data_IF_826296808300
#
_entry.id   IF_826296808300
#
_cell.length_a   1.000
_cell.length_b   1.000
_cell.length_c   1.000
_cell.angle_alpha   90.00
_cell.angle_beta   90.00
_cell.angle_gamma   90.00
#
_symmetry.space_group_name_H-M   'P 1'
#
loop_
_entity.id
_entity.type
_entity.pdbx_description
1 polymer ?
#
# COMPACT_ATOMS: atom_id res chain seq x y z
N UNK A 1 73.71 3.86 -91.42
CA UNK A 1 73.08 3.65 -92.56
C UNK A 1 71.38 3.61 -91.81
N UNK A 2 70.37 4.24 -92.24
CA UNK A 2 70.06 5.92 -92.69
C UNK A 2 69.24 6.38 -91.63
N UNK A 3 69.90 8.30 -91.50
CA UNK A 3 69.65 9.66 -91.80
C UNK A 3 67.48 9.19 -91.76
N UNK A 4 68.26 10.50 -90.86
CA UNK A 4 67.38 11.34 -90.99
C UNK A 4 66.08 11.41 -90.66
N UNK A 5 65.04 12.68 -89.74
CA UNK A 5 65.65 14.53 -89.89
C UNK A 5 64.54 14.56 -88.88
N UNK A 6 65.11 15.47 -87.95
CA UNK A 6 65.36 16.89 -87.60
C UNK A 6 63.69 17.31 -87.49
N UNK A 7 63.60 18.28 -86.92
CA UNK A 7 64.20 19.66 -85.91
C UNK A 7 62.60 20.74 -85.78
N UNK A 8 62.84 20.74 -84.20
CA UNK A 8 63.37 22.22 -83.75
C UNK A 8 62.19 22.46 -82.55
N UNK A 9 62.66 22.05 -81.15
CA UNK A 9 63.08 23.66 -80.25
C UNK A 9 62.61 24.77 -79.95
N UNK A 10 62.93 25.14 -78.82
CA UNK A 10 62.40 26.25 -77.61
C UNK A 10 60.87 26.62 -77.34
N UNK A 11 60.57 26.49 -75.77
CA UNK A 11 61.30 26.84 -74.79
C UNK A 11 60.79 28.59 -74.34
N UNK A 12 59.95 28.01 -72.77
CA UNK A 12 60.44 29.09 -71.81
C UNK A 12 59.21 30.41 -71.69
N UNK A 13 58.63 30.23 -70.41
CA UNK A 13 58.14 30.90 -69.56
C UNK A 13 56.93 31.70 -69.34
N UNK A 14 55.66 31.56 -68.22
CA UNK A 14 54.59 32.17 -67.56
C UNK A 14 54.62 33.75 -68.05
N UNK A 15 53.61 34.47 -68.34
CA UNK A 15 53.03 35.44 -66.59
C UNK A 15 51.92 35.20 -66.38
N UNK A 16 51.72 36.25 -65.10
CA UNK A 16 50.54 36.75 -64.44
C UNK A 16 49.54 37.46 -64.27
N UNK A 17 48.74 37.37 -63.63
CA UNK A 17 46.97 37.65 -63.84
C UNK A 17 47.12 39.47 -64.32
N UNK A 18 45.90 39.72 -64.44
CA UNK A 18 45.62 41.32 -64.09
C UNK A 18 43.94 41.44 -63.32
N UNK A 19 44.27 42.95 -62.68
CA UNK A 19 43.43 43.00 -61.36
C UNK A 19 42.20 44.02 -61.97
N UNK A 20 41.19 43.89 -61.41
CA UNK A 20 40.26 45.36 -61.23
C UNK A 20 39.69 46.24 -62.71
N UNK A 21 38.23 46.62 -62.54
CA UNK A 21 37.83 47.98 -61.84
C UNK A 21 36.17 47.52 -61.45
N UNK A 22 35.61 48.93 -61.39
CA UNK A 22 34.32 48.88 -60.38
C UNK A 22 32.84 49.79 -60.82
N UNK A 23 32.23 49.04 -60.40
CA UNK A 23 31.11 50.24 -60.06
C UNK A 23 29.95 49.38 -58.85
N UNK A 24 29.46 50.75 -57.82
CA UNK A 24 28.85 50.02 -57.00
C UNK A 24 27.57 50.48 -56.77
N UNK A 25 26.33 50.44 -56.44
CA UNK A 25 25.22 50.65 -55.73
C UNK A 25 24.61 49.23 -54.98
N UNK A 26 24.52 50.05 -53.05
CA UNK A 26 23.85 49.25 -52.04
C UNK A 26 22.17 49.10 -52.93
N UNK A 27 21.47 47.85 -51.94
CA UNK A 27 20.25 47.96 -50.78
C UNK A 27 19.98 46.74 -50.96
N UNK A 28 19.64 46.21 -49.03
CA UNK A 28 18.76 45.22 -48.03
C UNK A 28 18.74 44.01 -48.56
N UNK A 29 19.21 43.13 -48.04
CA UNK A 29 18.54 41.95 -47.06
C UNK A 29 17.23 41.54 -47.07
N UNK A 30 16.62 40.29 -47.31
CA UNK A 30 16.03 39.28 -46.76
C UNK A 30 16.66 38.21 -46.23
N UNK A 31 16.93 37.40 -45.27
CA UNK A 31 17.12 35.98 -44.37
C UNK A 31 15.79 35.54 -44.28
N UNK A 32 15.99 34.81 -44.99
CA UNK A 32 14.86 33.36 -44.69
C UNK A 32 15.64 31.82 -44.90
N UNK A 33 15.83 31.12 -44.36
CA UNK A 33 16.65 29.71 -43.91
C UNK A 33 15.17 29.00 -43.76
N UNK A 34 15.07 28.17 -44.87
CA UNK A 34 13.77 27.25 -44.56
C UNK A 34 14.35 25.88 -43.44
N UNK A 35 13.83 26.01 -42.45
CA UNK A 35 13.56 25.21 -41.92
C UNK A 35 12.81 24.10 -42.06
N UNK A 36 13.08 22.76 -42.78
CA UNK A 36 12.10 21.68 -42.59
C UNK A 36 11.30 21.16 -41.39
N UNK A 37 10.51 21.71 -41.26
CA UNK A 37 9.70 21.20 -39.74
C UNK A 37 9.38 19.32 -40.36
N UNK A 38 10.15 18.63 -40.05
CA UNK A 38 9.50 17.08 -39.41
C UNK A 38 8.02 17.39 -39.23
N UNK A 39 7.28 17.32 -39.38
CA UNK A 39 5.57 17.52 -38.73
C UNK A 39 5.66 15.79 -37.43
N UNK A 40 5.49 16.81 -36.48
CA UNK A 40 5.59 15.58 -35.92
C UNK A 40 3.96 14.43 -35.90
N UNK A 41 3.88 13.13 -36.48
CA UNK A 41 2.76 12.56 -36.65
C UNK A 41 1.55 13.04 -35.47
N UNK A 42 0.52 13.10 -35.48
CA UNK A 42 -0.32 13.51 -34.26
C UNK A 42 -1.43 12.76 -34.91
N UNK A 43 -1.70 11.76 -34.37
CA UNK A 43 -3.42 11.09 -34.49
C UNK A 43 -3.50 9.65 -35.02
N UNK A 44 -2.28 9.19 -34.99
CA UNK A 44 -2.45 7.69 -35.27
C UNK A 44 -3.27 6.65 -34.30
N UNK A 45 -4.13 5.92 -34.41
CA UNK A 45 -4.75 4.87 -33.31
C UNK A 45 -3.68 3.93 -33.22
N UNK A 46 -3.38 3.76 -31.54
CA UNK A 46 -2.42 2.87 -31.49
C UNK A 46 -3.34 2.37 -30.18
N UNK A 47 -2.64 0.88 -30.60
CA UNK A 47 -3.39 -0.51 -29.96
C UNK A 47 -2.20 -1.10 -29.08
N UNK A 48 -2.54 -0.81 -27.61
CA UNK A 48 -1.58 -1.61 -26.36
C UNK A 48 -2.01 -2.68 -27.03
N UNK A 49 -1.25 -3.92 -27.22
CA UNK A 49 -1.10 -5.52 -27.20
C UNK A 49 -0.54 -5.98 -25.97
N UNK A 50 0.09 -5.29 -25.07
CA UNK A 50 -0.10 -6.21 -23.50
C UNK A 50 0.96 -4.60 -22.55
N UNK A 51 0.10 -5.28 -21.35
CA UNK A 51 0.32 -4.74 -19.72
C UNK A 51 1.03 -5.43 -19.62
N UNK A 52 2.66 -4.77 -19.45
CA UNK A 52 3.37 -4.95 -18.23
C UNK A 52 3.48 -4.58 -16.90
N UNK A 53 3.49 -5.03 -15.59
CA UNK A 53 3.96 -4.28 -14.61
C UNK A 53 5.31 -4.10 -14.38
N UNK A 54 5.58 -3.00 -14.48
CA UNK A 54 7.32 -2.99 -14.95
C UNK A 54 7.68 -1.92 -13.67
N UNK A 55 8.87 -2.24 -12.45
CA UNK A 55 8.63 -1.13 -11.49
C UNK A 55 9.67 0.05 -11.99
N UNK A 56 9.34 1.02 -13.48
CA UNK A 56 10.43 1.92 -13.54
C UNK A 56 9.25 3.64 -13.86
N UNK A 57 10.32 3.91 -13.14
CA UNK A 57 10.03 5.38 -13.10
C UNK A 57 11.07 6.28 -14.23
N UNK A 58 10.05 7.28 -15.01
CA UNK A 58 10.73 7.95 -15.45
C UNK A 58 10.23 9.20 -15.81
N UNK A 59 10.94 10.22 -16.47
CA UNK A 59 11.04 12.06 -16.88
C UNK A 59 10.40 11.89 -17.89
N UNK A 60 8.85 12.23 -18.16
CA UNK A 60 8.49 12.91 -19.62
C UNK A 60 8.87 14.11 -20.16
N UNK A 61 9.47 14.52 -20.44
CA UNK A 61 9.90 16.24 -21.32
C UNK A 61 9.54 16.54 -22.54
N UNK A 62 9.18 17.49 -22.47
CA UNK A 62 9.46 17.95 -24.17
C UNK A 62 8.01 18.27 -25.07
N UNK A 63 6.72 18.42 -25.02
CA UNK A 63 5.53 18.14 -25.47
C UNK A 63 4.53 18.95 -24.53
N UNK A 64 3.22 19.08 -25.26
CA UNK A 64 1.86 19.16 -24.31
C UNK A 64 1.24 18.02 -24.50
N UNK A 65 1.44 17.12 -23.06
CA UNK A 65 0.59 16.55 -22.63
C UNK A 65 -0.86 16.48 -22.28
N UNK A 66 -2.06 15.71 -22.68
CA UNK A 66 -3.29 15.48 -22.17
C UNK A 66 -3.15 14.28 -21.04
N UNK A 67 -3.89 14.77 -20.09
CA UNK A 67 -3.73 13.45 -19.30
C UNK A 67 -5.32 13.27 -18.80
N UNK A 68 -6.43 12.68 -19.02
CA UNK A 68 -7.60 12.05 -18.50
C UNK A 68 -7.53 11.23 -17.52
N UNK A 69 -6.58 11.28 -16.46
CA UNK A 69 -7.20 10.46 -15.13
C UNK A 69 -6.35 10.80 -13.86
N UNK A 70 -7.68 10.40 -12.34
CA UNK A 70 -6.99 10.68 -11.39
C UNK A 70 -5.63 9.47 -10.83
N UNK A 71 -4.48 9.92 -10.63
CA UNK A 71 -3.17 9.04 -9.77
C UNK A 71 -3.35 8.49 -8.72
N UNK A 72 -3.63 7.31 -8.68
CA UNK A 72 -4.30 6.66 -7.49
C UNK A 72 -5.64 6.40 -6.94
N UNK A 73 -6.74 6.78 -8.02
CA UNK A 73 -8.34 6.50 -7.82
C UNK A 73 -8.80 6.32 -8.93
N UNK A 74 -9.87 5.02 -8.94
CA UNK A 74 -10.87 4.95 -10.17
C UNK A 74 -11.52 6.45 -10.85
N UNK A 75 -11.32 7.41 -11.20
CA UNK A 75 -12.50 8.24 -11.78
C UNK A 75 -12.56 7.76 -12.89
N UNK A 76 -13.99 7.08 -13.32
CA UNK A 76 -14.93 7.27 -14.74
C UNK A 76 -14.85 9.14 -15.30
N UNK A 77 -14.59 9.45 -16.14
CA UNK A 77 -14.80 10.84 -16.71
C UNK A 77 -13.93 11.85 -17.02
N UNK A 78 -12.50 11.96 -16.16
CA UNK A 78 -11.30 13.17 -15.97
C UNK A 78 -10.71 13.66 -17.21
N UNK A 79 -11.19 14.16 -18.40
CA UNK A 79 -10.27 14.99 -19.14
C UNK A 79 -9.55 16.01 -18.31
N UNK A 80 -8.02 16.41 -18.79
CA UNK A 80 -7.34 17.31 -18.32
C UNK A 80 -6.21 17.79 -19.54
N UNK A 81 -6.69 19.00 -19.90
CA UNK A 81 -5.60 19.69 -21.34
C UNK A 81 -5.35 21.24 -21.01
N UNK A 82 -4.31 21.44 -21.76
CA UNK A 82 -3.99 22.65 -21.72
C UNK A 82 -2.72 23.97 -21.11
N UNK A 83 -1.70 23.55 -20.29
CA UNK A 83 -0.98 23.98 -18.97
C UNK A 83 0.48 22.81 -19.16
N UNK A 84 1.47 23.56 -18.80
CA UNK A 84 2.63 22.71 -18.23
C UNK A 84 2.24 22.63 -16.91
N UNK A 85 1.78 21.27 -16.23
CA UNK A 85 1.97 20.86 -15.35
C UNK A 85 2.96 19.41 -14.68
N UNK A 86 3.41 20.27 -13.37
CA UNK A 86 4.75 18.58 -12.97
C UNK A 86 3.58 17.74 -11.85
N UNK A 87 3.79 16.45 -12.76
CA UNK A 87 3.21 15.21 -11.88
C UNK A 87 4.19 15.23 -11.22
N UNK A 88 4.11 15.16 -9.56
CA UNK A 88 4.52 14.69 -8.84
C UNK A 88 4.07 12.90 -8.57
N UNK A 89 4.79 12.26 -8.86
CA UNK A 89 4.42 10.86 -8.90
C UNK A 89 4.91 10.09 -7.80
N UNK A 90 4.50 9.51 -6.69
CA UNK A 90 4.80 8.57 -5.18
C UNK A 90 3.52 7.44 -5.69
N UNK A 91 4.15 6.79 -4.68
CA UNK A 91 2.82 5.85 -4.28
C UNK A 91 2.40 6.54 -2.81
N UNK A 92 1.25 7.13 -3.27
CA UNK A 92 0.80 7.25 -1.66
C UNK A 92 0.77 5.92 -1.86
N UNK A 93 1.32 5.55 -0.29
CA UNK A 93 1.10 4.62 0.72
C UNK A 93 -0.20 5.26 1.25
N UNK A 94 -1.50 5.35 0.60
CA UNK A 94 -2.43 4.69 1.79
C UNK A 94 -2.18 4.10 3.10
N UNK A 95 -2.17 5.01 4.17
CA UNK A 95 -1.60 4.54 5.58
C UNK A 95 -2.09 3.16 5.09
N UNK A 96 -1.20 1.62 5.23
CA UNK A 96 -1.73 0.75 5.35
C UNK A 96 -2.56 0.61 6.82
N UNK A 97 -3.78 0.67 6.40
CA UNK A 97 -4.04 -0.09 7.59
C UNK A 97 -3.45 -0.83 8.46
N UNK A 98 -2.97 -0.63 9.50
CA UNK A 98 -1.67 -1.72 10.07
C UNK A 98 -2.47 -2.25 10.20
N UNK A 99 -2.19 -3.62 9.31
CA UNK A 99 -2.91 -5.19 10.04
C UNK A 99 -2.44 -5.34 10.78
N UNK A 100 -3.99 -5.59 11.95
CA UNK A 100 -3.41 -6.12 13.10
C UNK A 100 -2.96 -7.89 13.10
N UNK A 101 -1.95 -7.86 13.53
CA UNK A 101 -1.84 -9.36 13.55
C UNK A 101 -2.26 -9.11 15.17
N UNK A 102 -3.34 -10.97 15.10
CA UNK A 102 -3.92 -11.74 16.47
C UNK A 102 -2.42 -11.42 17.32
N UNK A 103 -2.89 -11.64 18.56
CA UNK A 103 -1.66 -12.34 19.05
C UNK A 103 -0.55 -10.91 19.34
N UNK A 104 -0.30 -10.04 19.13
CA UNK A 104 1.10 -9.32 19.19
C UNK A 104 0.90 -8.08 20.28
N UNK A 105 1.58 -8.88 21.24
CA UNK A 105 1.53 -8.23 22.60
C UNK A 105 2.59 -6.83 22.77
N UNK A 106 3.07 -6.52 22.03
CA UNK A 106 4.37 -5.55 22.07
C UNK A 106 4.00 -4.59 21.03
N UNK A 107 3.26 -4.92 19.88
CA UNK A 107 3.10 -3.67 18.87
C UNK A 107 3.98 -3.70 17.84
N UNK A 108 4.91 -4.22 17.24
CA UNK A 108 5.25 -4.60 16.41
C UNK A 108 4.43 -5.00 15.18
N UNK A 109 3.73 -5.44 14.82
CA UNK A 109 2.54 -5.45 13.55
C UNK A 109 2.48 -7.21 13.24
N UNK A 110 3.49 -8.03 14.29
CA UNK A 110 3.54 -9.37 14.22
C UNK A 110 3.29 -10.02 15.20
N UNK A 111 2.81 -10.95 14.67
CA UNK A 111 1.82 -12.46 16.10
C UNK A 111 2.75 -13.06 17.09
N UNK A 112 3.01 -12.83 18.16
CA UNK A 112 3.77 -13.15 19.41
C UNK A 112 3.06 -14.80 19.52
N UNK A 113 4.24 -15.50 20.31
CA UNK A 113 4.09 -16.45 20.65
C UNK A 113 3.33 -17.18 21.89
N UNK A 114 2.11 -17.09 22.56
CA UNK A 114 1.22 -16.96 23.67
C UNK A 114 1.60 -18.66 24.29
N UNK A 115 1.40 -18.77 25.82
CA UNK A 115 1.00 -19.78 26.48
C UNK A 115 0.63 -19.33 27.81
N UNK A 116 -1.19 -19.68 27.87
CA UNK A 116 -1.58 -20.14 29.09
C UNK A 116 -2.05 -21.01 29.83
N UNK A 117 -0.89 -21.02 31.06
CA UNK A 117 -0.82 -22.07 31.70
C UNK A 117 -2.38 -22.22 33.33
N UNK A 118 -3.20 -22.79 33.03
CA UNK A 118 -4.19 -22.70 33.56
C UNK A 118 -4.18 -22.74 35.00
N UNK A 119 -3.75 -23.84 35.62
CA UNK A 119 -3.60 -24.17 37.06
C UNK A 119 -2.76 -22.86 37.98
N UNK A 120 -1.66 -22.42 37.66
CA UNK A 120 -1.13 -21.52 38.06
C UNK A 120 -1.65 -20.18 37.60
N UNK A 121 -2.83 -20.01 36.54
CA UNK A 121 -3.07 -18.74 35.77
C UNK A 121 -1.60 -17.70 35.41
N UNK A 122 -0.95 -18.31 34.30
CA UNK A 122 0.37 -17.48 33.85
C UNK A 122 0.09 -17.58 32.69
N UNK A 123 0.49 -16.58 31.94
CA UNK A 123 0.52 -16.18 30.94
C UNK A 123 2.10 -15.68 30.88
N UNK A 124 2.29 -16.29 29.32
CA UNK A 124 3.81 -16.38 29.14
C UNK A 124 4.11 -16.06 27.04
N UNK A 125 4.29 -14.87 26.67
CA UNK A 125 4.20 -14.38 25.17
C UNK A 125 5.95 -14.30 25.35
N UNK A 126 6.10 -14.72 23.90
CA UNK A 126 7.77 -14.82 23.52
C UNK A 126 7.52 -14.00 22.27
N UNK A 127 7.66 -12.60 22.25
CA UNK A 127 7.54 -11.64 21.88
C UNK A 127 8.68 -11.68 19.79
N UNK A 128 7.69 -11.32 19.18
CA UNK A 128 8.55 -11.50 17.88
C UNK A 128 9.53 -10.79 17.43
N UNK A 129 9.39 -9.67 18.04
CA UNK A 129 10.42 -8.53 17.68
C UNK A 129 11.98 -8.82 18.75
N UNK A 130 11.83 -9.14 19.60
CA UNK A 130 13.47 -9.09 19.99
C UNK A 130 13.96 -10.71 21.28
N UNK A 131 12.23 -11.35 21.14
CA UNK A 131 12.59 -12.67 21.23
C UNK A 131 12.52 -13.07 23.01
N UNK A 132 12.02 -12.12 23.60
CA UNK A 132 11.94 -11.58 25.59
C UNK A 132 10.42 -11.91 25.79
N UNK A 133 10.42 -12.72 26.49
CA UNK A 133 9.89 -13.84 27.29
C UNK A 133 9.13 -13.43 28.19
N UNK A 134 7.87 -12.03 28.42
CA UNK A 134 7.62 -11.53 29.91
C UNK A 134 6.17 -12.76 29.74
N UNK A 135 5.84 -12.38 31.54
CA UNK A 135 5.48 -13.20 32.23
C UNK A 135 4.93 -12.64 33.15
N UNK A 136 3.35 -12.72 33.94
CA UNK A 136 2.59 -12.56 34.71
C UNK A 136 1.42 -13.45 34.96
N UNK A 137 0.77 -13.38 36.23
CA UNK A 137 -0.51 -13.92 36.96
C UNK A 137 -1.67 -13.27 36.88
N UNK A 138 -2.51 -13.94 35.98
CA UNK A 138 -4.18 -13.05 35.82
C UNK A 138 -4.96 -13.98 35.59
N UNK A 139 -5.70 -14.15 36.29
CA UNK A 139 -7.31 -14.72 36.33
C UNK A 139 -6.75 -16.18 37.19
N UNK A 140 -7.32 -17.35 36.43
CA UNK A 140 -7.67 -18.50 37.11
C UNK A 140 -7.82 -19.84 36.31
N UNK A 141 -7.76 -20.88 37.03
CA UNK A 141 -7.16 -22.24 36.02
C UNK A 141 -8.84 -22.33 35.23
N UNK A 142 -9.84 -21.39 35.28
CA UNK A 142 -11.17 -21.93 34.19
C UNK A 142 -11.73 -20.96 33.40
N UNK A 143 -10.58 -19.63 33.76
CA UNK A 143 -11.09 -18.64 32.94
C UNK A 143 -10.63 -19.17 31.57
N UNK A 144 -11.58 -18.64 30.18
CA UNK A 144 -11.08 -18.80 28.75
C UNK A 144 -10.46 -17.76 28.31
N UNK A 145 -9.31 -17.80 28.12
CA UNK A 145 -8.64 -16.65 27.04
C UNK A 145 -8.90 -16.33 25.89
N UNK A 146 -8.99 -14.87 26.23
CA UNK A 146 -9.63 -13.79 24.86
C UNK A 146 -8.82 -12.84 24.62
N UNK A 147 -7.76 -12.86 24.18
CA UNK A 147 -6.82 -11.75 24.00
C UNK A 147 -6.94 -10.99 23.12
N UNK A 148 -7.44 -9.81 22.77
CA UNK A 148 -7.63 -8.58 21.40
C UNK A 148 -6.98 -7.22 22.25
N UNK A 149 -6.60 -6.33 20.90
CA UNK A 149 -6.33 -5.03 21.41
C UNK A 149 -8.09 -4.15 21.71
N UNK A 150 -8.70 -4.37 23.25
CA UNK A 150 -9.37 -3.94 23.34
C UNK A 150 -9.41 -2.46 23.86
N UNK A 151 -8.24 -1.65 23.87
CA UNK A 151 -8.21 0.05 24.16
C UNK A 151 -7.88 0.41 23.56
N UNK A 152 -7.13 0.20 21.82
CA UNK A 152 -6.80 0.51 20.80
C UNK A 152 -5.84 1.21 20.90
N UNK A 153 -4.80 0.55 21.74
CA UNK A 153 -3.30 1.00 21.56
C UNK A 153 -2.55 0.56 20.81
N UNK A 154 -2.88 -0.78 20.08
CA UNK A 154 -2.14 -1.24 18.96
C UNK A 154 -1.69 -2.97 19.52
N UNK A 155 -1.54 -3.10 20.28
CA UNK A 155 -1.36 -4.34 21.19
C UNK A 155 -2.21 -4.94 21.56
N UNK A 156 -2.18 -6.64 21.44
CA UNK A 156 -3.05 -7.55 22.61
C UNK A 156 -2.71 -7.09 23.54
N UNK A 157 -4.28 -6.90 24.36
CA UNK A 157 -4.71 -7.29 25.94
C UNK A 157 -4.57 -8.63 26.51
N UNK A 158 -3.69 -8.78 27.42
CA UNK A 158 -4.38 -10.20 28.34
C UNK A 158 -5.50 -9.92 28.62
N UNK A 159 -6.44 -10.99 28.38
CA UNK A 159 -7.68 -11.19 28.65
C UNK A 159 -8.33 -12.35 28.74
N UNK A 160 -9.55 -12.12 29.57
CA UNK A 160 -10.26 -13.70 29.71
C UNK A 160 -11.44 -13.20 29.71
N UNK A 161 -12.39 -14.29 29.56
CA UNK A 161 -13.91 -14.41 29.98
C UNK A 161 -13.91 -15.68 30.67
N UNK A 162 -14.91 -15.04 31.81
CA UNK A 162 -15.36 -16.47 33.24
C UNK A 162 -16.45 -17.18 32.69
N UNK A 163 -16.26 -18.46 32.20
CA UNK A 163 -17.52 -18.84 31.74
C UNK A 163 -18.54 -19.79 32.57
N UNK A 164 -18.14 -19.37 33.55
CA UNK A 164 -19.22 -19.54 35.02
C UNK A 164 -20.11 -18.44 35.79
N UNK A 165 -19.59 -17.11 34.80
CA UNK A 165 -20.47 -15.58 35.44
C UNK A 165 -20.93 -14.85 33.97
N UNK A 166 -20.59 -15.56 32.88
CA UNK A 166 -20.33 -14.36 31.88
C UNK A 166 -19.57 -12.58 31.73
N UNK A 167 -18.47 -12.57 32.89
CA UNK A 167 -17.73 -11.48 33.12
C UNK A 167 -16.47 -12.00 32.32
N UNK A 168 -15.84 -10.80 31.54
CA UNK A 168 -15.03 -10.31 30.97
C UNK A 168 -13.78 -9.49 32.01
N UNK A 169 -12.51 -9.91 32.05
CA UNK A 169 -11.47 -9.10 32.57
C UNK A 169 -10.19 -9.06 31.37
N UNK A 170 -10.21 -7.28 31.54
CA UNK A 170 -8.90 -6.82 30.71
C UNK A 170 -8.32 -6.39 31.56
N UNK A 171 -7.06 -6.71 31.12
CA UNK A 171 -5.25 -6.42 31.84
C UNK A 171 -4.83 -5.34 30.81
N UNK A 172 -4.93 -4.07 30.66
CA UNK A 172 -4.37 -3.15 29.74
C UNK A 172 -2.93 -3.27 29.42
N UNK A 173 -2.51 -2.87 28.74
CA UNK A 173 -1.23 -3.26 27.49
C UNK A 173 -0.37 -1.94 28.34
N UNK A 174 -1.21 -0.75 28.04
CA UNK A 174 -0.59 0.39 27.93
C UNK A 174 0.17 0.53 29.75
N UNK A 175 -0.71 0.46 30.77
CA UNK A 175 -0.28 0.68 32.46
C UNK A 175 -0.27 -0.38 33.36
N UNK A 176 -0.80 -1.82 33.01
CA UNK A 176 -1.18 -2.94 34.15
C UNK A 176 -2.04 -2.51 34.69
N UNK A 177 -2.85 -1.97 34.62
CA UNK A 177 -4.38 -1.69 35.15
C UNK A 177 -5.55 -2.93 34.59
N UNK A 178 -6.29 -2.95 35.43
CA UNK A 178 -7.38 -3.82 34.32
C UNK A 178 -8.77 -3.29 35.22
N UNK A 179 -9.94 -3.94 34.29
CA UNK A 179 -11.50 -3.66 34.61
C UNK A 179 -11.84 -4.87 33.89
N UNK A 180 -13.31 -4.98 34.57
CA UNK A 180 -14.04 -6.08 34.46
C UNK A 180 -15.46 -5.41 33.84
N UNK A 181 -15.92 -6.26 33.23
CA UNK A 181 -18.48 -6.08 32.89
C UNK A 181 -18.36 -7.46 32.54
N UNK A 182 -19.84 -7.40 32.99
CA UNK A 182 -20.96 -8.47 32.20
C UNK A 182 -20.83 -8.37 31.02
N UNK A 183 -20.73 -9.57 30.11
CA UNK A 183 -21.54 -9.79 28.98
C UNK A 183 -21.29 -10.97 28.41
N UNK A 184 -22.35 -11.66 27.83
CA UNK A 184 -22.79 -13.10 27.98
C UNK A 184 -23.15 -13.90 28.95
N UNK A 185 -23.28 -15.00 28.98
CA UNK A 185 -24.09 -16.22 29.65
C UNK A 185 -22.97 -17.07 30.15
N UNK A 186 -23.41 -17.87 31.20
CA UNK A 186 -22.49 -19.25 31.53
C UNK A 186 -22.77 -20.13 30.28
N UNK A 187 -21.50 -20.88 30.40
CA UNK A 187 -21.32 -22.02 29.09
C UNK A 187 -20.94 -21.22 27.76
N UNK A 188 -21.41 -19.64 27.66
CA UNK A 188 -20.50 -19.19 26.66
C UNK A 188 -19.48 -19.75 25.99
N UNK A 189 -18.90 -19.17 24.78
CA UNK A 189 -17.57 -19.49 24.34
C UNK A 189 -17.32 -17.87 23.94
N UNK A 190 -16.07 -17.59 24.38
CA UNK A 190 -15.28 -15.91 24.12
C UNK A 190 -15.30 -16.41 22.61
N UNK A 191 -15.49 -15.11 21.72
CA UNK A 191 -14.95 -14.78 20.27
C UNK A 191 -14.50 -13.64 20.11
N UNK A 192 -13.78 -12.66 20.76
CA UNK A 192 -13.48 -10.99 20.75
C UNK A 192 -12.68 -11.28 19.38
N UNK A 193 -13.46 -10.25 18.61
CA UNK A 193 -12.08 -9.69 17.19
C UNK A 193 -12.92 -7.96 16.80
N UNK A 194 -12.24 -7.58 16.08
CA UNK A 194 -12.69 -6.30 15.53
C UNK A 194 -13.91 -6.85 14.28
N UNK A 195 -15.04 -6.51 14.69
CA UNK A 195 -16.46 -6.74 13.68
C UNK A 195 -16.90 -5.61 12.96
N UNK A 196 -16.53 -4.89 14.00
CA UNK A 196 -17.18 -2.88 13.00
C UNK A 196 -15.58 -2.15 12.79
N UNK A 197 -14.68 -2.52 12.71
CA UNK A 197 -13.51 -2.30 11.97
C UNK A 197 -12.84 -0.34 12.46
N UNK A 198 -12.89 -0.81 14.05
CA UNK A 198 -12.76 0.45 14.66
C UNK A 198 -11.39 0.70 14.82
N UNK A 199 -10.89 -0.48 15.26
CA UNK A 199 -9.25 -0.37 15.46
C UNK A 199 -9.34 -0.43 16.82
N UNK A 200 -10.44 -1.15 17.26
CA UNK A 200 -10.41 -1.95 18.37
C UNK A 200 -11.30 -3.70 18.86
N UNK A 201 -11.23 -4.50 19.49
CA UNK A 201 -11.96 -5.63 19.48
C UNK A 201 -12.75 -5.24 20.56
N UNK A 202 -13.79 -5.96 19.82
CA UNK A 202 -15.27 -6.16 20.47
C UNK A 202 -15.49 -7.14 21.24
N UNK A 203 -16.24 -7.26 22.12
CA UNK A 203 -16.39 -8.42 23.11
C UNK A 203 -17.68 -9.36 22.78
N UNK A 204 -17.30 -10.64 22.28
CA UNK A 204 -18.24 -11.15 21.36
C UNK A 204 -18.33 -12.46 22.28
N UNK A 205 -19.46 -13.48 22.07
CA UNK A 205 -19.75 -14.49 22.68
C UNK A 205 -20.55 -15.51 21.48
N UNK A 206 -20.56 -17.05 21.36
CA UNK A 206 -21.02 -17.96 20.62
C UNK A 206 -21.73 -18.85 21.69
N UNK A 207 -22.73 -19.10 22.00
CA UNK A 207 -23.99 -19.66 22.56
C UNK A 207 -23.85 -20.88 21.68
N UNK A 208 -23.95 -22.00 21.92
CA UNK A 208 -23.35 -23.10 20.87
C UNK A 208 -24.96 -23.92 21.21
N UNK A 209 -25.74 -23.59 22.25
CA UNK A 209 -26.94 -24.41 22.86
C UNK A 209 -27.90 -23.63 21.88
N UNK A 210 -27.97 -22.68 20.82
CA UNK A 210 -28.54 -21.83 20.01
C UNK A 210 -27.92 -21.57 18.93
N UNK A 211 -26.60 -21.80 18.58
CA UNK A 211 -25.88 -21.43 17.58
C UNK A 211 -26.47 -20.00 17.50
N UNK A 212 -26.27 -18.98 18.53
CA UNK A 212 -26.66 -17.55 18.41
C UNK A 212 -24.84 -16.55 18.53
N UNK A 213 -24.74 -16.07 17.81
CA UNK A 213 -23.41 -14.97 18.44
C UNK A 213 -24.39 -13.43 18.98
N UNK A 214 -23.28 -13.34 19.89
CA UNK A 214 -23.46 -11.96 20.54
C UNK A 214 -22.36 -11.12 20.39
N UNK A 215 -22.26 -10.47 20.16
CA UNK A 215 -21.24 -9.19 19.23
C UNK A 215 -21.58 -7.61 19.86
N UNK A 216 -20.61 -7.14 21.26
CA UNK A 216 -21.38 -5.97 21.58
C UNK A 216 -20.05 -5.02 20.84
N UNK A 217 -20.14 -3.71 20.01
CA UNK A 217 -19.21 -3.00 19.33
C UNK A 217 -18.51 -2.65 20.59
N UNK A 218 -17.33 -2.00 20.07
CA UNK A 218 -16.39 -1.18 21.09
C UNK A 218 -16.62 0.26 20.74
N UNK A 219 -17.67 0.63 19.41
CA UNK A 219 -16.94 2.00 19.34
C UNK A 219 -18.64 2.87 19.91
N UNK A 220 -19.49 2.32 20.14
CA UNK A 220 -20.84 2.37 20.62
C UNK A 220 -21.88 1.13 21.50
N UNK A 221 -21.02 0.64 21.49
CA UNK A 221 -21.67 -0.57 22.84
C UNK A 221 -22.94 -1.36 21.80
N UNK A 222 -23.25 -0.95 20.81
CA UNK A 222 -24.76 -1.66 20.55
C UNK A 222 -24.00 -2.99 19.72
N UNK A 223 -25.32 -4.08 20.40
CA UNK A 223 -25.56 -5.44 20.27
C UNK A 223 -26.15 -5.85 18.88
N UNK A 224 -24.94 -6.49 18.11
CA UNK A 224 -25.86 -7.79 17.08
C UNK A 224 -25.90 -9.00 17.54
N UNK A 225 -26.85 -9.20 17.50
CA UNK A 225 -27.70 -10.88 17.43
C UNK A 225 -27.79 -11.37 16.21
N UNK A 226 -26.45 -12.69 16.12
CA UNK A 226 -26.92 -13.59 14.46
C UNK A 226 -26.88 -15.21 15.11
N UNK A 227 -28.22 -15.30 14.44
CA UNK A 227 -27.94 -16.97 14.73
C UNK A 227 -27.74 -17.70 13.79
N UNK A 228 -26.49 -18.15 13.63
CA UNK A 228 -25.77 -19.05 12.17
C UNK A 228 -24.81 -19.87 13.03
N UNK A 229 -24.95 -21.24 12.35
CA UNK A 229 -23.98 -22.56 12.48
C UNK A 229 -24.98 -23.29 12.80
N UNK A 230 -24.53 -24.99 12.72
CA UNK A 230 -25.22 -26.24 12.78
C UNK A 230 -24.65 -26.45 14.38
N UNK A 231 -25.04 -27.48 14.98
CA UNK A 231 -24.89 -28.07 16.27
C UNK A 231 -23.73 -28.94 15.88
N UNK A 232 -22.96 -28.22 17.29
CA UNK A 232 -21.72 -29.20 17.08
C UNK A 232 -20.30 -28.30 16.15
N UNK A 233 -20.76 -27.05 15.73
CA UNK A 233 -19.57 -26.03 14.99
C UNK A 233 -18.95 -25.26 16.33
N UNK A 234 -17.76 -25.51 16.04
CA UNK A 234 -17.02 -24.15 16.59
C UNK A 234 -16.71 -22.76 15.95
N UNK A 235 -16.77 -21.93 16.45
CA UNK A 235 -16.98 -20.25 16.15
C UNK A 235 -15.48 -20.03 15.78
N UNK A 236 -15.17 -19.84 14.62
CA UNK A 236 -13.89 -19.32 14.44
C UNK A 236 -13.69 -17.84 13.85
N UNK A 237 -13.30 -16.96 14.18
CA UNK A 237 -12.90 -15.31 13.67
C UNK A 237 -11.73 -14.84 13.31
N UNK A 238 -11.90 -14.36 11.70
CA UNK A 238 -10.64 -14.01 11.66
C UNK A 238 -11.51 -12.99 10.27
N UNK A 239 -10.22 -11.76 10.12
CA UNK A 239 -10.64 -11.23 8.41
C UNK A 239 -10.48 -11.47 7.31
N UNK A 240 -11.47 -12.92 6.78
CA UNK A 240 -11.40 -13.48 5.69
C UNK A 240 -11.17 -12.84 4.26
N UNK A 241 -11.61 -11.76 4.01
CA UNK A 241 -11.76 -11.07 3.00
C UNK A 241 -10.99 -10.07 2.86
N UNK A 242 -10.09 -9.08 4.07
CA UNK A 242 -9.20 -8.26 4.23
C UNK A 242 -9.41 -7.25 4.00
N UNK A 243 -11.28 -6.68 4.10
CA UNK A 243 -11.31 -5.43 4.82
C UNK A 243 -11.57 -4.48 6.10
N UNK A 244 -10.34 -5.29 7.32
CA UNK A 244 -10.32 -5.08 8.66
C UNK A 244 -11.16 -5.56 9.11
N UNK A 245 -12.39 -6.14 8.81
CA UNK A 245 -13.43 -6.47 10.04
C UNK A 245 -12.93 -8.04 10.35
N UNK A 246 -13.48 -8.40 11.26
CA UNK A 246 -13.15 -9.93 11.21
C UNK A 246 -14.73 -10.38 10.90
N UNK A 247 -14.86 -11.74 10.52
CA UNK A 247 -15.87 -12.30 9.96
C UNK A 247 -16.58 -13.48 11.01
#
# INVERSE_FOLDING_TARGET
MKLEDLKVHAARQLPTRPTICRSIVLLAICISALSSSVAAQSGGTFVIERSVIAGGGGRASGGTFTIDGTIGQAVAGTKSTGAAFSIESGFWAAPFASRRSPFDFDGDGKTDVGIFRPGPAEWWYRRSSDGQVPALQFGTSTDAIAPVDYTGDGKSDVAFFRPTTGEWFILRSEDGSFYSFPFGGAGDTPVPADYDGDGKGDVAVFRSTNNTWYIQRSSDLGVSIITFGASGDLPVTADYDGDGKSD
#
